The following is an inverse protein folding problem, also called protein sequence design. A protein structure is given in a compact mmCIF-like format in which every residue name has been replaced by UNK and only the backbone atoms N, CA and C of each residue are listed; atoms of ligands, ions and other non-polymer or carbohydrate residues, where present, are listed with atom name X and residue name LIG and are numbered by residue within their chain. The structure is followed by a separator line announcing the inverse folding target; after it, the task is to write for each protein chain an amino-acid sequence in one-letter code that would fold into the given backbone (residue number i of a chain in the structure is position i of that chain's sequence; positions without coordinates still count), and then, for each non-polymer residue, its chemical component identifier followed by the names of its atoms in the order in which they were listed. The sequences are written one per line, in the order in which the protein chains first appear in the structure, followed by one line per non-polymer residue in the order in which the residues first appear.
data_IF_346993956319
#
_entry.id   IF_346993956319
#
_cell.length_a   1.000
_cell.length_b   1.000
_cell.length_c   1.000
_cell.angle_alpha   90.00
_cell.angle_beta   90.00
_cell.angle_gamma   90.00
#
_symmetry.space_group_name_H-M   'P 1'
#
loop_
_entity.id
_entity.type
_entity.pdbx_description
1 polymer ?
#
# COMPACT_ATOMS: atom_id res chain seq x y z
N UNK A 1 -24.51 33.94 -5.36
CA UNK A 1 -23.38 32.74 -4.43
C UNK A 1 -23.25 31.26 -5.37
N UNK A 2 -22.04 30.84 -5.59
CA UNK A 2 -21.70 29.88 -6.25
C UNK A 2 -21.72 28.60 -5.35
N UNK A 3 -22.09 27.28 -5.37
CA UNK A 3 -22.12 26.08 -5.10
C UNK A 3 -20.85 25.40 -5.96
N UNK A 4 -19.98 25.84 -6.79
CA UNK A 4 -18.91 25.41 -7.42
C UNK A 4 -18.14 24.78 -6.43
N UNK A 5 -17.82 23.95 -6.46
CA UNK A 5 -16.32 23.33 -5.54
C UNK A 5 -15.49 23.75 -5.48
N UNK A 6 -14.18 24.23 -5.68
CA UNK A 6 -13.18 24.41 -5.72
C UNK A 6 -12.13 23.21 -5.60
N UNK A 7 -11.64 23.29 -6.99
CA UNK A 7 -11.45 21.54 -7.16
C UNK A 7 -9.56 21.90 -7.55
N UNK A 8 -8.93 21.07 -7.79
CA UNK A 8 -6.95 21.23 -8.47
C UNK A 8 -7.12 20.15 -9.01
N UNK A 9 -6.16 19.91 -10.37
CA UNK A 9 -5.37 18.88 -10.96
C UNK A 9 -4.86 18.58 -9.61
N UNK A 10 -5.30 17.06 -9.63
CA UNK A 10 -4.27 15.83 -9.15
C UNK A 10 -4.00 14.70 -9.84
N UNK A 11 -2.71 14.12 -10.21
CA UNK A 11 -2.06 13.00 -10.69
C UNK A 11 -1.57 12.33 -9.67
N UNK A 12 -1.33 10.98 -9.36
CA UNK A 12 -0.76 10.09 -8.44
C UNK A 12 -0.09 9.22 -9.40
N UNK A 13 1.34 8.94 -9.90
CA UNK A 13 1.87 8.22 -10.54
C UNK A 13 3.13 7.26 -9.66
N UNK A 14 2.87 5.74 -9.93
CA UNK A 14 3.83 4.26 -9.70
C UNK A 14 4.61 4.38 -10.74
N UNK A 15 5.48 3.35 -10.31
CA UNK A 15 6.46 2.84 -11.11
C UNK A 15 5.72 2.62 -12.49
N UNK A 16 4.86 1.81 -11.99
CA UNK A 16 4.23 0.71 -13.34
C UNK A 16 2.98 1.05 -14.10
N UNK A 17 2.50 2.55 -13.16
CA UNK A 17 0.82 2.76 -13.26
C UNK A 17 0.93 3.99 -13.05
N UNK A 18 -0.37 4.61 -13.40
CA UNK A 18 -1.13 6.27 -12.97
C UNK A 18 -2.07 5.26 -12.08
N UNK A 19 -1.85 5.90 -10.87
CA UNK A 19 -3.22 5.04 -9.33
C UNK A 19 -4.27 6.18 -9.74
N UNK A 20 -3.86 7.58 -9.66
CA UNK A 20 -5.14 8.76 -10.27
C UNK A 20 -4.99 9.78 -10.90
N UNK A 21 -5.72 10.00 -11.73
CA UNK A 21 -5.70 11.12 -12.56
C UNK A 21 -6.93 11.97 -12.79
N UNK A 22 -7.15 13.45 -12.23
CA UNK A 22 -8.35 13.81 -11.99
C UNK A 22 -8.54 15.31 -11.51
N UNK A 23 -9.80 15.20 -11.05
CA UNK A 23 -9.58 16.71 -10.22
C UNK A 23 -10.16 16.08 -8.78
N UNK A 24 -9.71 17.21 -8.00
CA UNK A 24 -10.01 16.57 -6.51
C UNK A 24 -10.45 18.02 -5.58
N UNK A 25 -10.56 17.72 -4.57
CA UNK A 25 -11.18 18.57 -4.01
C UNK A 25 -10.42 18.81 -2.12
N UNK A 26 -9.57 17.51 -2.00
CA UNK A 26 -8.39 17.59 -0.88
C UNK A 26 -7.21 16.18 -0.96
N UNK A 27 -6.55 16.22 -0.56
CA UNK A 27 -5.34 14.98 -1.22
C UNK A 27 -4.81 15.15 0.90
N UNK A 28 -4.87 14.19 1.37
CA UNK A 28 -4.05 13.91 2.28
C UNK A 28 -2.89 12.89 1.84
N UNK A 29 -1.55 13.61 2.50
CA UNK A 29 -0.23 13.09 1.96
C UNK A 29 0.54 12.58 3.52
N UNK A 30 1.09 11.56 3.24
CA UNK A 30 2.22 11.14 4.69
C UNK A 30 3.51 12.29 4.26
N UNK A 31 3.40 13.29 4.53
CA UNK A 31 4.88 13.65 4.19
C UNK A 31 6.05 13.62 5.59
N UNK A 32 6.92 14.00 5.25
CA UNK A 32 8.39 13.92 6.19
C UNK A 32 8.07 14.83 6.85
N UNK A 33 7.68 14.78 8.39
CA UNK A 33 7.42 15.75 9.65
C UNK A 33 6.05 15.71 10.18
N UNK A 34 5.21 14.61 9.59
CA UNK A 34 3.51 14.72 9.75
C UNK A 34 3.08 14.91 7.84
N UNK A 35 1.20 14.48 8.83
CA UNK A 35 0.47 14.13 7.45
C UNK A 35 0.31 15.79 7.20
N UNK A 36 0.17 16.07 5.56
CA UNK A 36 -0.64 17.34 5.24
C UNK A 36 -1.76 16.81 4.23
N UNK A 37 -2.74 17.84 4.69
CA UNK A 37 -3.87 18.31 3.87
C UNK A 37 -3.31 19.00 2.87
N UNK A 38 -3.46 19.02 1.61
CA UNK A 38 -3.45 20.19 0.50
C UNK A 38 -5.07 20.24 -0.16
N UNK A 39 -5.38 21.40 -0.31
CA UNK A 39 -6.90 22.16 -0.48
C UNK A 39 -6.08 23.15 -2.17
N UNK A 40 -7.61 23.08 -1.85
CA UNK A 40 -7.35 23.79 -3.80
C UNK A 40 -6.93 25.03 -3.49
N UNK A 41 -5.97 25.47 -4.27
CA UNK A 41 -4.82 26.78 -4.51
C UNK A 41 -4.53 27.24 -3.37
N UNK A 42 -3.72 26.30 -2.43
CA UNK A 42 -2.71 25.82 -2.07
C UNK A 42 -1.22 26.58 -2.07
N UNK A 43 -0.59 27.08 -1.70
CA UNK A 43 0.48 27.68 -2.26
C UNK A 43 1.61 26.39 -3.16
N UNK A 44 2.49 26.65 -4.28
CA UNK A 44 3.46 26.42 -4.29
C UNK A 44 4.11 25.31 -3.71
N UNK A 45 4.79 24.18 -3.61
CA UNK A 45 5.62 23.26 -3.03
C UNK A 45 6.21 22.39 -3.40
N UNK A 46 6.85 22.19 -2.80
CA UNK A 46 7.53 20.88 -2.93
C UNK A 46 7.83 19.66 -1.70
N UNK A 47 7.50 18.44 -1.54
CA UNK A 47 7.83 17.87 0.13
C UNK A 47 7.92 16.29 -0.61
N UNK A 48 8.95 16.05 0.75
CA UNK A 48 9.21 14.43 0.85
C UNK A 48 7.87 13.43 1.18
N UNK A 49 7.81 12.83 0.81
CA UNK A 49 6.73 11.26 1.08
C UNK A 49 7.06 10.38 1.68
N UNK A 50 6.87 9.91 2.91
CA UNK A 50 7.12 8.63 3.75
C UNK A 50 6.48 7.43 3.15
N UNK A 51 6.81 6.43 4.00
CA UNK A 51 5.54 5.17 3.52
C UNK A 51 4.22 5.78 4.15
N UNK A 52 3.43 5.34 3.81
CA UNK A 52 1.86 5.65 4.54
C UNK A 52 0.81 5.88 3.88
N UNK A 53 -0.45 6.13 4.09
CA UNK A 53 -1.45 5.98 3.21
C UNK A 53 -1.94 7.47 2.58
N UNK A 54 -2.11 7.59 2.05
CA UNK A 54 -2.44 8.76 0.81
C UNK A 54 -3.99 8.72 0.46
N UNK A 55 -5.08 9.54 1.12
CA UNK A 55 -6.08 9.77 0.72
C UNK A 55 -6.78 11.15 -0.04
N UNK A 56 -7.55 10.47 -1.09
CA UNK A 56 -7.86 11.45 -2.20
C UNK A 56 -9.45 11.88 -2.31
N UNK A 57 -9.98 12.96 -1.50
CA UNK A 57 -11.76 13.43 -2.09
C UNK A 57 -11.34 13.54 -3.27
N UNK A 58 -11.86 12.77 -3.77
CA UNK A 58 -12.12 13.33 -5.57
C UNK A 58 -13.27 14.22 -5.61
N UNK A 59 -13.22 14.75 -6.87
CA UNK A 59 -14.46 15.67 -7.39
C UNK A 59 -15.98 15.26 -7.08
N UNK A 60 -16.27 14.23 -6.86
CA UNK A 60 -17.95 13.95 -6.82
C UNK A 60 -18.18 13.41 -5.22
N UNK A 61 -17.17 14.39 -4.27
CA UNK A 61 -16.87 13.88 -2.61
C UNK A 61 -16.28 12.46 -2.45
N UNK A 62 -16.12 11.27 -3.48
CA UNK A 62 -16.19 10.36 -3.19
C UNK A 62 -14.48 9.86 -2.06
N UNK A 63 -13.91 9.67 -1.64
CA UNK A 63 -12.64 9.60 -0.86
C UNK A 63 -11.89 7.91 -1.27
N UNK A 64 -11.16 7.87 -1.55
CA UNK A 64 -10.69 6.76 -2.31
C UNK A 64 -8.99 7.10 -1.81
N UNK A 65 -8.23 5.72 -1.44
CA UNK A 65 -6.91 5.83 -0.34
C UNK A 65 -6.05 4.83 -1.43
N UNK A 66 -4.66 4.81 -1.11
CA UNK A 66 -3.81 4.40 -1.41
C UNK A 66 -2.36 4.11 -0.31
N UNK A 67 -2.27 3.09 -0.34
CA UNK A 67 -0.87 3.26 0.57
C UNK A 67 0.61 2.71 -0.21
N UNK A 68 0.94 4.47 0.00
CA UNK A 68 1.95 4.06 -0.89
C UNK A 68 3.08 4.03 0.07
N UNK A 69 4.52 3.81 -1.04
CA UNK A 69 5.58 4.02 -0.35
C UNK A 69 6.23 5.19 -0.23
N UNK A 70 7.69 5.64 -0.50
CA UNK A 70 8.07 6.93 -0.06
C UNK A 70 8.33 7.65 -1.58
N UNK A 71 8.05 8.77 -2.11
CA UNK A 71 8.48 9.26 -3.09
C UNK A 71 8.00 10.92 -2.82
N UNK A 72 7.43 11.67 -3.90
CA UNK A 72 7.24 13.55 -3.77
C UNK A 72 6.04 13.62 -4.32
N UNK A 73 6.00 14.77 -3.64
CA UNK A 73 4.82 15.54 -4.23
C UNK A 73 5.52 17.05 -4.73
N UNK A 74 4.78 17.45 -5.74
CA UNK A 74 4.74 19.20 -6.45
C UNK A 74 3.76 19.57 -6.76
N UNK A 75 3.24 20.68 -5.79
CA UNK A 75 2.34 21.35 -5.98
C UNK A 75 2.27 22.94 -6.46
N UNK A 76 1.93 23.04 -8.06
CA UNK A 76 2.32 24.06 -8.50
C UNK A 76 0.66 24.62 -9.38
N UNK A 77 0.56 25.84 -9.43
CA UNK A 77 -0.33 26.65 -10.12
C UNK A 77 -1.74 25.64 -10.12
N UNK A 78 -1.97 25.60 -8.81
CA UNK A 78 -3.17 24.64 -8.32
C UNK A 78 -3.23 23.05 -9.09
N UNK A 79 -2.40 22.39 -9.13
CA UNK A 79 -1.81 21.09 -10.01
C UNK A 79 -0.76 20.46 -8.91
N UNK A 80 -1.29 19.31 -8.23
CA UNK A 80 -1.06 18.29 -7.26
C UNK A 80 0.10 17.07 -8.69
N UNK A 81 1.14 16.90 -8.45
CA UNK A 81 1.71 15.44 -8.97
C UNK A 81 2.51 14.89 -7.76
N UNK A 82 2.30 13.86 -7.77
CA UNK A 82 2.78 12.79 -6.46
C UNK A 82 3.35 11.47 -7.13
N UNK A 83 4.80 11.28 -6.96
CA UNK A 83 5.25 10.33 -7.75
C UNK A 83 5.68 9.69 -6.35
N UNK A 84 5.49 7.98 -6.57
CA UNK A 84 6.09 7.34 -5.34
C UNK A 84 6.23 5.91 -6.21
N UNK A 85 7.16 4.85 -5.41
CA UNK A 85 7.43 3.92 -6.05
C UNK A 85 6.52 3.05 -6.42
N UNK A 86 5.27 2.73 -5.34
CA UNK A 86 4.37 2.07 -5.42
C UNK A 86 2.87 2.73 -5.06
N UNK A 87 2.06 2.19 -5.56
CA UNK A 87 0.26 2.43 -4.89
C UNK A 87 -0.41 1.81 -4.84
N UNK A 88 -1.24 0.65 -4.05
CA UNK A 88 -2.05 0.22 -3.65
C UNK A 88 -3.29 0.38 -3.19
N UNK A 89 -4.15 0.07 -3.65
CA UNK A 89 -5.47 -0.01 -2.85
C UNK A 89 -5.64 -0.55 -1.67
N UNK A 90 -5.75 -0.42 -0.35
CA UNK A 90 -5.75 -1.15 0.81
C UNK A 90 -6.80 -2.68 0.35
N UNK A 91 -7.49 -2.49 -0.38
CA UNK A 91 -8.39 -3.70 -1.00
C UNK A 91 -7.66 -4.51 -0.63
N UNK A 92 -6.63 -4.40 -2.15
CA UNK A 92 -5.91 -5.14 -2.85
C UNK A 92 -4.90 -5.67 -1.78
N UNK A 93 -4.30 -4.82 -0.95
CA UNK A 93 -3.32 -5.46 -0.11
C UNK A 93 -3.83 -7.00 0.86
N UNK A 94 -4.95 -6.59 1.25
CA UNK A 94 -5.92 -7.68 2.49
C UNK A 94 -6.18 -8.77 1.32
N UNK A 95 -6.32 -8.66 0.51
CA UNK A 95 -6.14 -10.00 -0.83
C UNK A 95 -4.79 -10.50 -0.96
N UNK A 96 -4.04 -10.20 -1.08
CA UNK A 96 -2.39 -10.22 -1.10
C UNK A 96 -1.92 -10.85 0.05
N UNK A 97 -1.94 -10.67 1.16
CA UNK A 97 -2.16 -11.09 2.26
C UNK A 97 -2.94 -12.61 2.61
N UNK A 98 -4.15 -12.03 2.38
CA UNK A 98 -4.89 -13.64 2.07
C UNK A 98 -4.45 -15.18 1.08
N UNK A 99 -3.67 -14.71 0.32
CA UNK A 99 -2.95 -15.42 -0.53
C UNK A 99 -1.82 -15.77 -0.06
N UNK A 100 -0.99 -15.18 0.53
CA UNK A 100 0.20 -15.54 1.12
C UNK A 100 -0.10 -16.36 2.30
N UNK A 101 -1.26 -16.11 3.38
CA UNK A 101 -1.62 -16.98 4.36
C UNK A 101 -1.88 -17.86 3.82
N UNK A 102 -2.67 -18.46 2.62
CA UNK A 102 -3.03 -19.51 2.18
C UNK A 102 -2.29 -20.32 1.59
N UNK A 103 -1.13 -20.04 1.12
CA UNK A 103 0.53 -20.35 0.44
C UNK A 103 1.32 -21.00 1.73
N UNK A 104 1.16 -20.06 3.02
CA UNK A 104 1.82 -20.86 4.21
C UNK A 104 1.35 -22.01 4.64
N UNK A 105 -0.03 -22.02 4.53
CA UNK A 105 -1.22 -22.85 5.18
C UNK A 105 -0.51 -24.50 4.52
N UNK A 106 -0.47 -24.01 3.20
CA UNK A 106 -0.38 -24.71 1.93
C UNK A 106 0.97 -25.70 2.17
N UNK A 107 2.19 -24.67 2.15
CA UNK A 107 3.11 -25.13 2.80
C UNK A 107 3.31 -26.05 3.97
N UNK A 108 2.73 -25.89 5.08
CA UNK A 108 2.66 -26.72 6.36
C UNK A 108 2.22 -27.77 6.07
N UNK A 109 0.80 -27.91 5.62
CA UNK A 109 0.44 -29.24 5.06
C UNK A 109 1.04 -30.38 4.61
N UNK A 110 2.13 -29.64 3.36
CA UNK A 110 3.53 -30.48 2.80
C UNK A 110 4.33 -30.59 4.11
N UNK A 111 4.77 -30.22 4.81
CA UNK A 111 5.40 -30.54 5.19
C UNK A 111 5.19 -31.38 6.65
N UNK A 112 4.10 -31.07 7.46
CA UNK A 112 3.60 -32.36 8.18
C UNK A 112 3.50 -33.55 7.09
N UNK A 113 3.59 -33.64 5.90
CA UNK A 113 3.13 -34.84 5.45
C UNK A 113 4.57 -35.43 4.83
N UNK A 114 5.34 -34.62 4.39
CA UNK A 114 6.93 -34.79 4.80
C UNK A 114 7.76 -35.54 6.04
N UNK A 115 7.37 -35.57 7.42
CA UNK A 115 7.43 -36.14 8.65
C UNK A 115 6.92 -37.11 8.93
N UNK A 116 5.65 -37.38 8.17
CA UNK A 116 5.13 -38.61 8.00
C UNK A 116 5.62 -39.88 7.29
N UNK A 117 6.30 -38.94 6.11
CA UNK A 117 7.29 -39.80 5.26
C UNK A 117 8.72 -40.34 5.80
N UNK A 118 8.87 -39.37 6.57
CA UNK A 118 10.20 -39.75 7.23
C UNK A 118 10.27 -39.99 8.47
N UNK A 119 9.17 -40.70 8.97
CA UNK A 119 9.06 -40.62 10.47
C UNK A 119 9.90 -41.83 10.97
N UNK A 120 10.86 -42.97 9.90
CA UNK A 120 11.33 -43.97 10.44
C UNK A 120 13.17 -43.50 10.17
N UNK A 121 13.13 -42.00 9.81
CA UNK A 121 14.18 -41.19 9.50
C UNK A 121 14.63 -40.10 11.08
N UNK A 122 14.86 -40.38 12.18
CA UNK A 122 15.00 -39.80 12.67
C UNK A 122 15.93 -38.21 12.54
N UNK A 123 16.88 -38.57 11.70
CA UNK A 123 17.35 -37.16 11.23
C UNK A 123 16.53 -36.65 10.31
N UNK A 124 15.84 -37.08 8.97
CA UNK A 124 14.78 -36.41 8.69
C UNK A 124 13.69 -35.76 9.18
N UNK A 125 13.65 -36.47 10.45
CA UNK A 125 12.29 -36.31 10.84
C UNK A 125 12.69 -34.76 11.77
N UNK A 126 13.83 -34.84 12.86
CA UNK A 126 14.41 -33.34 12.91
C UNK A 126 14.24 -32.04 12.45
N UNK A 127 14.99 -32.32 11.16
CA UNK A 127 15.22 -31.28 10.14
C UNK A 127 13.50 -30.77 9.49
N UNK A 128 12.48 -31.85 9.54
CA UNK A 128 11.14 -31.69 9.00
C UNK A 128 10.67 -30.48 10.37
N UNK A 129 11.01 -31.03 11.65
CA UNK A 129 10.06 -30.09 12.86
C UNK A 129 10.85 -29.59 12.81
N UNK A 130 11.91 -29.07 13.06
CA UNK A 130 12.55 -27.80 12.71
C UNK A 130 12.38 -26.44 12.04
N UNK A 131 11.75 -27.15 10.51
CA UNK A 131 11.39 -26.48 9.68
C UNK A 131 9.52 -25.95 9.83
N UNK A 132 8.92 -27.11 10.64
CA UNK A 132 7.73 -26.06 11.16
C UNK A 132 7.57 -25.08 12.13
N UNK A 133 8.51 -25.49 12.59
CA UNK A 133 8.78 -24.57 14.20
C UNK A 133 9.70 -23.35 13.54
N UNK A 134 9.73 -23.17 12.51
CA UNK A 134 10.64 -22.01 11.99
C UNK A 134 9.36 -21.44 11.10
N UNK A 135 8.83 -22.12 10.48
CA UNK A 135 7.58 -21.47 9.76
C UNK A 135 6.18 -21.32 10.19
N UNK A 136 5.90 -21.95 11.72
CA UNK A 136 4.82 -21.06 12.90
C UNK A 136 5.60 -19.59 13.04
N UNK A 137 6.65 -19.40 13.18
CA UNK A 137 7.20 -18.05 13.93
C UNK A 137 7.13 -16.71 12.68
N UNK A 138 6.41 -17.31 11.49
CA UNK A 138 6.31 -15.87 10.53
C UNK A 138 4.59 -15.97 9.92
N UNK A 139 3.92 -16.31 11.51
CA UNK A 139 2.86 -15.77 10.61
C UNK A 139 2.27 -14.45 10.40
#
# INVERSE_FOLDING_TARGET
MSLTKSLFQLEIYASDKIFFEGKAQAVNLPVIGGPWMILPNHEDMIAVLVPGLVTVRREDGVEISAVVSSGMVEFVNNSGKVFVHSAERPEDIDRVRAEEAKERAQERLRQKRSIQEYHLNEAALSRAMSRLKAASKYK
#
